data_IF_195961903658
#
_entry.id   IF_195961903658
#
_cell.length_a   1.000
_cell.length_b   1.000
_cell.length_c   1.000
_cell.angle_alpha   90.00
_cell.angle_beta   90.00
_cell.angle_gamma   90.00
#
_symmetry.space_group_name_H-M   'P 1'
#
loop_
_entity.id
_entity.type
_entity.pdbx_description
1 polymer ?
#
# COMPACT_ATOMS: atom_id res chain seq x y z
N UNK A 1 -17.83 -1.16 -29.91
CA UNK A 1 -17.17 -1.57 -28.51
C UNK A 1 -15.73 -1.60 -28.38
N UNK A 2 -14.49 -2.92 -28.91
CA UNK A 2 -13.57 -3.10 -28.69
C UNK A 2 -12.49 -1.71 -29.29
N UNK A 3 -13.31 -0.78 -30.26
CA UNK A 3 -12.16 0.50 -30.57
C UNK A 3 -12.35 1.22 -29.51
N UNK A 4 -13.31 1.61 -28.76
CA UNK A 4 -13.70 2.68 -27.78
C UNK A 4 -12.65 1.94 -26.42
N UNK A 5 -13.12 0.97 -26.43
CA UNK A 5 -12.08 0.45 -25.26
C UNK A 5 -10.94 0.44 -25.07
N UNK A 6 -10.30 0.70 -26.45
CA UNK A 6 -8.55 0.54 -26.32
C UNK A 6 -8.46 2.34 -26.29
N UNK A 7 -9.37 2.79 -26.90
CA UNK A 7 -8.99 4.29 -27.44
C UNK A 7 -9.16 5.09 -25.46
N UNK A 8 -10.21 4.30 -24.22
CA UNK A 8 -10.11 4.30 -23.30
C UNK A 8 -8.78 3.95 -22.27
N UNK A 9 -8.29 2.72 -22.57
CA UNK A 9 -6.98 2.68 -22.07
C UNK A 9 -6.03 3.12 -22.54
N UNK A 10 -5.71 3.68 -24.03
CA UNK A 10 -4.69 4.55 -23.99
C UNK A 10 -4.29 5.54 -23.40
N UNK A 11 -5.79 6.55 -23.77
CA UNK A 11 -5.97 8.12 -22.47
C UNK A 11 -5.69 7.73 -20.90
N UNK A 12 -6.00 6.43 -20.45
CA UNK A 12 -5.79 6.12 -19.42
C UNK A 12 -4.32 5.85 -19.28
N UNK A 13 -3.74 5.15 -19.82
CA UNK A 13 -2.26 5.00 -19.99
C UNK A 13 -1.36 6.01 -19.78
N UNK A 14 -1.98 7.46 -21.07
CA UNK A 14 -0.84 8.69 -20.64
C UNK A 14 -1.30 9.41 -19.70
N UNK A 15 -2.76 9.24 -18.94
CA UNK A 15 -2.77 9.98 -17.94
C UNK A 15 -1.85 9.65 -16.57
N UNK A 16 -1.62 8.37 -16.50
CA UNK A 16 -1.07 7.57 -15.23
C UNK A 16 0.52 7.72 -15.62
N UNK A 17 1.09 7.49 -16.95
CA UNK A 17 2.35 8.35 -17.30
C UNK A 17 2.68 9.67 -16.90
N UNK A 18 1.88 10.56 -17.39
CA UNK A 18 2.07 11.96 -16.88
C UNK A 18 2.42 12.50 -15.85
N UNK A 19 1.82 11.96 -14.83
CA UNK A 19 2.25 11.93 -13.35
C UNK A 19 3.03 11.77 -13.01
N UNK A 20 4.16 10.70 -13.09
CA UNK A 20 4.62 9.47 -12.72
C UNK A 20 6.19 10.41 -12.91
N UNK A 21 6.88 10.09 -11.71
CA UNK A 21 8.61 9.97 -11.75
C UNK A 21 9.36 9.01 -12.76
N UNK A 22 10.35 9.19 -13.08
CA UNK A 22 10.93 8.44 -14.32
C UNK A 22 11.14 6.66 -13.39
N UNK A 23 11.30 7.26 -12.25
CA UNK A 23 11.51 5.59 -11.28
C UNK A 23 10.28 4.81 -11.69
N UNK A 24 9.19 5.31 -11.10
CA UNK A 24 7.76 4.86 -11.10
C UNK A 24 7.44 4.53 -12.42
N UNK A 25 7.92 5.16 -13.68
CA UNK A 25 7.69 4.87 -15.00
C UNK A 25 8.02 3.30 -15.18
N UNK A 26 9.86 3.53 -15.20
CA UNK A 26 9.83 1.87 -15.48
C UNK A 26 9.37 0.92 -14.60
N UNK A 27 9.33 1.12 -13.69
CA UNK A 27 8.47 0.17 -12.63
C UNK A 27 7.05 -0.16 -13.77
N UNK A 28 6.39 0.21 -14.14
CA UNK A 28 5.23 -0.01 -14.68
C UNK A 28 5.48 -0.29 -16.49
N UNK A 29 6.42 0.06 -17.22
CA UNK A 29 6.69 0.30 -18.47
C UNK A 29 5.93 -1.03 -19.42
N UNK A 30 6.51 -2.25 -18.82
CA UNK A 30 6.25 -3.50 -19.11
C UNK A 30 4.28 -3.88 -18.97
N UNK A 31 3.73 -3.24 -18.29
CA UNK A 31 1.95 -3.34 -18.24
C UNK A 31 1.43 -3.04 -19.81
N UNK A 32 0.69 -3.96 -19.90
CA UNK A 32 0.14 -3.98 -20.93
C UNK A 32 -1.20 -3.42 -21.17
N UNK A 33 -1.64 -3.44 -19.88
CA UNK A 33 -3.26 -2.04 -20.05
C UNK A 33 -3.17 -1.22 -18.96
N UNK A 34 -4.11 0.32 -18.42
CA UNK A 34 -3.84 1.09 -17.77
C UNK A 34 -4.48 0.62 -16.27
N UNK A 35 -5.04 -0.28 -16.52
CA UNK A 35 -5.66 -1.36 -15.05
C UNK A 35 -4.35 -2.11 -14.59
N UNK A 36 -3.77 -2.78 -14.99
CA UNK A 36 -2.48 -3.42 -14.95
C UNK A 36 -1.44 -2.54 -14.17
N UNK A 37 -1.59 -0.79 -14.89
CA UNK A 37 -0.28 -0.36 -14.42
C UNK A 37 -0.77 0.36 -13.73
N UNK A 38 -2.07 0.65 -12.87
CA UNK A 38 -2.52 1.41 -11.49
C UNK A 38 -2.80 0.06 -10.88
N UNK A 39 -2.71 -1.40 -10.61
CA UNK A 39 -3.08 -2.32 -10.00
C UNK A 39 -1.20 -2.22 -9.44
N UNK A 40 -0.46 -2.52 -10.00
CA UNK A 40 1.22 -2.39 -9.54
C UNK A 40 1.06 -1.39 -9.16
N UNK A 41 1.35 0.18 -9.32
CA UNK A 41 1.09 1.45 -8.76
C UNK A 41 0.62 1.33 -7.18
N UNK A 42 -0.56 0.47 -7.12
CA UNK A 42 -1.57 0.28 -5.98
C UNK A 42 -0.86 -0.46 -5.04
N UNK A 43 -0.23 -1.84 -5.47
CA UNK A 43 0.27 -2.53 -5.03
C UNK A 43 1.52 -2.48 -4.11
N UNK A 44 2.21 -1.58 -4.61
CA UNK A 44 3.48 -1.47 -4.76
C UNK A 44 3.55 -0.15 -3.42
N UNK A 45 2.67 0.94 -3.77
CA UNK A 45 2.44 1.90 -2.31
C UNK A 45 1.86 1.89 -1.12
N UNK A 46 0.56 0.85 -1.52
CA UNK A 46 -0.54 0.08 -0.40
C UNK A 46 0.08 -0.92 0.49
N UNK A 47 0.62 -1.54 -0.37
CA UNK A 47 0.53 -3.32 -0.32
C UNK A 47 -0.65 -3.67 -0.94
N UNK A 48 -0.16 -5.75 -0.50
CA UNK A 48 -1.28 -6.31 -0.85
C UNK A 48 -2.10 -6.40 0.26
N UNK A 49 -3.49 -7.00 0.07
CA UNK A 49 -4.64 -7.27 0.90
C UNK A 49 -3.62 -7.96 2.17
N UNK A 50 -2.80 -8.94 1.45
CA UNK A 50 -2.31 -9.79 2.85
C UNK A 50 -0.86 -9.03 3.12
N UNK A 51 -0.34 -8.63 2.82
CA UNK A 51 0.54 -7.72 3.39
C UNK A 51 -0.55 -7.06 4.47
N UNK A 52 -1.07 -6.05 4.38
CA UNK A 52 -2.34 -5.35 5.04
C UNK A 52 -2.81 -6.06 6.48
N UNK A 53 -3.15 -7.41 5.59
CA UNK A 53 -4.10 -7.96 6.65
C UNK A 53 -3.04 -8.59 7.65
N UNK A 54 -1.78 -9.24 7.35
CA UNK A 54 -0.23 -9.46 7.88
C UNK A 54 -0.06 -8.37 9.00
N UNK A 55 0.14 -7.21 9.06
CA UNK A 55 0.49 -6.19 9.32
C UNK A 55 -0.69 -6.19 10.88
N UNK A 56 -2.26 -6.26 10.33
CA UNK A 56 -3.02 -5.68 11.27
C UNK A 56 -3.12 -6.74 11.90
N UNK A 57 -2.76 -8.30 11.68
CA UNK A 57 -2.82 -9.52 12.77
C UNK A 57 -1.85 -9.03 14.17
N UNK A 58 -1.00 -8.93 13.69
CA UNK A 58 1.24 -8.17 13.96
C UNK A 58 0.68 -7.29 14.94
N UNK A 59 -0.39 -6.19 14.57
CA UNK A 59 -0.63 -5.80 15.89
C UNK A 59 -1.89 -5.69 16.81
N UNK A 60 -2.67 -6.46 16.40
CA UNK A 60 -3.37 -7.41 17.24
C UNK A 60 -3.03 -7.92 18.39
N UNK A 61 -2.13 -8.79 17.46
CA UNK A 61 -1.27 -9.59 18.78
C UNK A 61 -0.41 -8.52 19.62
N UNK A 62 0.11 -7.69 19.04
CA UNK A 62 1.20 -6.95 20.16
C UNK A 62 0.54 -6.53 21.16
N UNK A 63 -0.73 -5.84 20.58
CA UNK A 63 -1.86 -5.67 21.56
C UNK A 63 -2.59 -6.42 22.85
N UNK A 64 -2.56 -7.30 22.19
CA UNK A 64 -3.06 -8.63 22.91
C UNK A 64 -1.95 -9.02 24.08
N UNK A 65 -1.09 -8.76 23.79
CA UNK A 65 0.38 -9.52 24.51
C UNK A 65 0.48 -8.12 25.25
N UNK A 66 0.35 -6.80 24.88
CA UNK A 66 0.89 -5.99 25.41
C UNK A 66 0.52 -6.00 27.39
N UNK A 67 1.50 -5.66 28.16
CA UNK A 67 0.72 -6.03 29.64
C UNK A 67 2.23 -4.81 30.20
N UNK A 68 1.68 -4.14 31.74
CA UNK A 68 2.70 -4.13 32.34
C UNK A 68 3.96 -4.74 32.62
N UNK A 69 5.17 -4.56 32.49
CA UNK A 69 6.21 -4.85 32.88
C UNK A 69 6.18 -4.69 34.66
N UNK A 70 7.21 -5.69 35.23
CA UNK A 70 7.56 -5.51 37.05
C UNK A 70 8.41 -4.31 36.82
N UNK A 71 8.01 -4.08 37.54
CA UNK A 71 8.48 -2.33 38.50
C UNK A 71 8.06 -1.07 37.21
N UNK A 72 7.33 -1.23 36.78
CA UNK A 72 7.15 -0.48 35.34
C UNK A 72 6.13 0.78 36.16
N UNK A 73 6.06 2.15 36.11
CA UNK A 73 5.48 2.59 36.27
C UNK A 73 4.32 3.20 35.32
N UNK A 74 3.03 3.32 36.11
CA UNK A 74 1.54 3.55 35.26
C UNK A 74 2.30 4.83 34.04
N UNK A 75 2.53 5.75 34.38
CA UNK A 75 3.22 6.51 33.36
C UNK A 75 4.29 6.01 32.33
N UNK A 76 5.05 5.05 32.63
CA UNK A 76 6.22 4.93 31.59
C UNK A 76 5.24 3.57 31.00
N UNK A 77 4.13 2.62 31.24
CA UNK A 77 3.45 2.13 30.29
C UNK A 77 2.51 2.84 29.68
N UNK A 78 1.59 3.81 29.85
CA UNK A 78 1.04 4.87 28.99
C UNK A 78 2.34 5.59 28.02
N UNK A 79 3.15 5.91 28.50
CA UNK A 79 4.32 6.34 27.44
C UNK A 79 4.57 5.06 26.64
N UNK A 80 5.00 4.15 26.49
CA UNK A 80 4.64 2.91 25.69
C UNK A 80 3.64 2.51 24.99
N UNK A 81 2.73 2.88 25.36
CA UNK A 81 2.09 2.43 24.28
C UNK A 81 1.21 3.45 23.38
N UNK A 82 1.59 4.44 23.62
CA UNK A 82 1.52 6.05 22.85
C UNK A 82 1.98 6.21 22.00
N UNK A 83 3.63 5.66 21.92
CA UNK A 83 4.89 6.26 21.07
C UNK A 83 5.05 4.83 21.00
#
# INVERSE_FOLDING_TARGET
MKKKRAQYDYRAKNIITSALSIDEFFRISQCKSAKEMWDTLQVTHEGTSDVKRSRKHTLIREYELFRMNNGESISDFQNRFTH
#
